data_IF_735525531347
#
_entry.id   IF_735525531347
#
_cell.length_a   1.000
_cell.length_b   1.000
_cell.length_c   1.000
_cell.angle_alpha   90.00
_cell.angle_beta   90.00
_cell.angle_gamma   90.00
#
_symmetry.space_group_name_H-M   'P 1'
#
loop_
_entity.id
_entity.type
_entity.pdbx_description
1 polymer ?
#
# COMPACT_ATOMS: atom_id res chain seq x y z
N UNK A 1 -36.42 -9.93 19.85
CA UNK A 1 -35.43 -9.34 19.05
C UNK A 1 -34.09 -9.13 19.16
N UNK A 2 -33.25 -10.26 18.99
CA UNK A 2 -31.85 -10.37 19.89
C UNK A 2 -31.08 -9.62 18.50
N UNK A 3 -30.33 -8.76 18.77
CA UNK A 3 -29.27 -8.16 17.85
C UNK A 3 -27.97 -8.87 17.81
N UNK A 4 -27.75 -9.18 16.55
CA UNK A 4 -26.73 -10.08 16.02
C UNK A 4 -25.74 -8.90 15.67
N UNK A 5 -24.59 -8.44 16.65
CA UNK A 5 -23.43 -7.47 16.19
C UNK A 5 -22.61 -7.72 14.33
N UNK A 6 -22.58 -8.96 14.28
CA UNK A 6 -21.67 -9.75 12.86
C UNK A 6 -22.53 -9.12 11.35
N UNK A 7 -23.99 -8.30 11.74
CA UNK A 7 -24.53 -8.67 10.07
C UNK A 7 -24.09 -6.58 9.48
N UNK A 8 -23.28 -6.18 9.88
CA UNK A 8 -22.80 -4.59 9.64
C UNK A 8 -21.87 -4.28 8.86
N UNK A 9 -20.98 -5.51 8.48
CA UNK A 9 -20.14 -5.42 7.79
C UNK A 9 -20.25 -5.80 5.42
N UNK A 10 -21.48 -5.75 5.36
CA UNK A 10 -22.23 -5.64 4.16
C UNK A 10 -22.05 -4.53 3.39
N UNK A 11 -21.22 -4.29 2.44
CA UNK A 11 -21.55 -3.39 1.39
C UNK A 11 -22.13 -4.15 0.44
N UNK A 12 -23.82 -3.71 0.40
CA UNK A 12 -24.66 -4.78 -0.67
C UNK A 12 -25.50 -5.38 0.43
N UNK A 13 -27.04 -4.78 0.74
CA UNK A 13 -28.18 -5.50 1.07
C UNK A 13 -28.07 -7.18 0.36
N UNK A 14 -28.89 -7.83 1.44
CA UNK A 14 -29.63 -9.55 0.50
C UNK A 14 -30.56 -9.07 -0.41
N UNK A 15 -29.95 -9.61 -1.22
CA UNK A 15 -30.58 -10.21 -3.08
C UNK A 15 -31.24 -11.32 -2.63
N UNK A 16 -32.75 -11.21 -2.02
CA UNK A 16 -33.67 -11.91 -1.66
C UNK A 16 -33.48 -13.45 -2.67
N UNK A 17 -33.18 -13.52 -3.92
CA UNK A 17 -33.53 -14.00 -4.97
C UNK A 17 -32.39 -15.45 -5.25
N UNK A 18 -31.24 -15.09 -4.17
CA UNK A 18 -30.15 -16.09 -5.00
C UNK A 18 -29.85 -17.01 -3.52
N UNK A 19 -30.13 -17.94 -3.52
CA UNK A 19 -30.54 -19.28 -2.19
C UNK A 19 -29.42 -20.05 -2.47
N UNK A 20 -27.97 -19.62 -3.36
CA UNK A 20 -26.76 -20.35 -3.28
C UNK A 20 -26.31 -19.43 -2.28
N UNK A 21 -25.74 -20.43 -0.92
CA UNK A 21 -24.46 -20.11 -0.22
C UNK A 21 -23.15 -19.80 -0.51
N UNK A 22 -23.35 -18.69 -1.46
CA UNK A 22 -21.90 -17.67 -1.58
C UNK A 22 -21.11 -17.80 -0.09
N UNK A 23 -20.18 -18.18 -0.42
CA UNK A 23 -19.19 -18.04 0.99
C UNK A 23 -18.76 -16.99 0.78
N UNK A 24 -19.40 -15.65 1.22
CA UNK A 24 -18.99 -14.52 1.38
C UNK A 24 -16.99 -14.24 1.49
N UNK A 25 -15.77 -14.35 1.01
CA UNK A 25 -15.38 -14.34 1.20
C UNK A 25 -15.08 -12.87 1.63
N UNK A 26 -14.99 -12.70 2.90
CA UNK A 26 -15.01 -11.19 3.51
C UNK A 26 -13.21 -10.66 3.12
N UNK A 27 -13.42 -10.33 2.34
CA UNK A 27 -11.82 -9.76 1.56
C UNK A 27 -11.46 -8.29 2.35
N UNK A 28 -10.20 -8.38 3.55
CA UNK A 28 -10.09 -7.51 4.15
C UNK A 28 -8.97 -6.61 3.66
N UNK A 29 -9.74 -5.14 3.04
CA UNK A 29 -8.81 -4.41 2.76
C UNK A 29 -8.12 -3.72 4.39
N UNK A 30 -7.11 -3.85 3.59
CA UNK A 30 -6.14 -3.06 4.41
C UNK A 30 -5.73 -1.36 4.20
N UNK A 31 -6.24 -0.14 4.51
CA UNK A 31 -5.70 0.98 4.40
C UNK A 31 -4.59 1.33 5.45
N UNK A 32 -3.34 1.87 4.37
CA UNK A 32 -2.23 2.09 5.02
C UNK A 32 -1.75 3.17 4.12
N UNK A 33 -0.96 4.46 5.11
CA UNK A 33 -0.29 5.58 4.73
C UNK A 33 0.89 5.21 5.04
N UNK A 34 2.43 5.96 4.06
CA UNK A 34 3.49 5.98 4.33
C UNK A 34 3.61 7.72 4.29
N UNK A 35 4.42 7.85 5.37
CA UNK A 35 4.85 9.36 5.46
C UNK A 35 5.83 9.37 4.83
N UNK A 36 6.04 10.90 3.88
CA UNK A 36 7.56 10.99 3.52
C UNK A 36 8.21 12.50 4.05
N UNK A 37 9.61 12.71 3.77
CA UNK A 37 10.09 14.15 4.76
C UNK A 37 9.89 14.88 3.03
N UNK A 38 9.28 15.14 2.57
CA UNK A 38 8.96 16.15 1.12
C UNK A 38 7.25 16.57 1.64
N UNK A 39 7.33 17.93 0.99
CA UNK A 39 5.96 18.34 0.53
C UNK A 39 5.58 18.14 -1.10
N UNK A 40 6.55 17.48 -1.94
CA UNK A 40 6.39 17.75 -3.09
C UNK A 40 5.44 16.17 -3.80
N UNK A 41 4.09 16.42 -3.91
CA UNK A 41 3.23 15.67 -4.30
C UNK A 41 3.82 14.46 -5.18
N UNK A 42 4.20 15.51 -6.22
CA UNK A 42 4.72 14.56 -7.31
C UNK A 42 5.80 13.06 -6.76
N UNK A 43 6.54 13.96 -6.09
CA UNK A 43 7.33 12.74 -5.88
C UNK A 43 6.65 11.42 -5.14
N UNK A 44 5.66 11.77 -4.04
CA UNK A 44 5.15 10.63 -3.36
C UNK A 44 4.10 9.97 -4.94
N UNK A 45 3.35 10.44 -6.08
CA UNK A 45 2.51 9.71 -6.97
C UNK A 45 3.32 9.05 -7.52
N UNK A 46 4.88 9.50 -7.81
CA UNK A 46 6.01 8.47 -8.62
C UNK A 46 6.33 7.30 -8.03
N UNK A 47 6.74 7.55 -6.93
CA UNK A 47 6.02 6.57 -6.10
C UNK A 47 4.99 5.44 -5.76
N UNK A 48 4.03 5.61 -5.48
CA UNK A 48 2.87 5.43 -5.57
C UNK A 48 2.82 4.84 -7.17
N UNK A 49 2.95 4.90 -7.80
CA UNK A 49 2.66 4.28 -9.55
C UNK A 49 3.52 3.20 -9.57
N UNK A 50 4.77 3.07 -9.24
CA UNK A 50 5.72 2.06 -9.23
C UNK A 50 5.17 0.84 -8.58
N UNK A 51 4.61 1.08 -7.01
CA UNK A 51 4.44 0.36 -5.93
C UNK A 51 2.31 -0.27 -6.27
N UNK A 52 2.16 0.24 -7.13
CA UNK A 52 0.57 -0.27 -7.12
C UNK A 52 0.65 -1.04 -8.12
N UNK A 53 -0.15 -2.14 -8.55
CA UNK A 53 -0.79 -3.17 -9.62
C UNK A 53 -1.00 -2.17 -11.00
N UNK A 54 -1.63 -1.51 -11.09
CA UNK A 54 -1.39 -0.77 -12.19
C UNK A 54 -1.01 0.24 -13.18
N UNK A 55 0.10 0.47 -12.05
CA UNK A 55 1.36 1.26 -12.43
C UNK A 55 1.01 2.87 -13.17
N UNK A 56 2.20 2.72 -14.14
CA UNK A 56 2.05 3.88 -14.68
C UNK A 56 2.15 3.87 -16.09
N UNK A 57 1.99 5.11 -16.76
CA UNK A 57 2.17 5.13 -18.38
C UNK A 57 3.71 5.52 -18.61
N UNK A 58 4.08 4.96 -19.03
CA UNK A 58 5.25 4.90 -20.07
C UNK A 58 5.85 6.41 -20.58
N UNK A 59 6.63 6.80 -20.06
CA UNK A 59 7.50 8.44 -20.27
C UNK A 59 9.01 8.17 -20.91
N UNK A 60 8.98 9.10 -21.67
CA UNK A 60 10.55 9.57 -22.09
C UNK A 60 10.99 10.51 -20.78
N UNK A 61 11.98 10.52 -20.54
CA UNK A 61 12.36 10.94 -19.33
C UNK A 61 12.82 12.40 -19.88
N UNK A 62 12.29 13.82 -19.32
CA UNK A 62 12.64 15.24 -19.48
C UNK A 62 14.42 15.20 -19.14
N UNK A 63 14.89 15.54 -20.08
CA UNK A 63 16.68 15.47 -19.61
C UNK A 63 16.43 17.01 -18.85
N UNK A 64 15.83 17.85 -18.45
CA UNK A 64 15.75 19.04 -17.52
C UNK A 64 14.90 18.99 -16.33
N UNK A 65 13.98 17.70 -16.24
CA UNK A 65 13.89 17.42 -14.71
C UNK A 65 14.31 16.32 -14.39
N UNK A 66 14.69 15.90 -13.01
CA UNK A 66 14.51 14.53 -12.25
C UNK A 66 13.47 13.72 -12.12
N UNK A 67 12.20 14.04 -12.39
CA UNK A 67 10.57 13.97 -11.98
C UNK A 67 10.27 13.52 -13.32
N UNK A 68 10.17 11.65 -13.05
CA UNK A 68 9.92 11.06 -14.70
C UNK A 68 8.46 11.67 -14.88
N UNK A 69 7.51 12.25 -13.66
CA UNK A 69 6.23 12.48 -14.39
C UNK A 69 6.32 13.27 -15.36
N UNK A 70 7.39 14.43 -15.35
CA UNK A 70 7.63 15.68 -16.50
C UNK A 70 7.95 15.08 -18.02
N UNK A 71 7.96 13.67 -17.70
CA UNK A 71 8.22 13.30 -19.32
C UNK A 71 6.80 13.09 -20.29
N UNK A 72 7.32 13.04 -21.42
CA UNK A 72 6.41 12.81 -22.95
C UNK A 72 5.69 11.07 -22.16
N UNK A 73 4.78 10.69 -22.52
CA UNK A 73 3.67 9.53 -22.28
C UNK A 73 4.17 9.08 -24.19
N UNK A 74 4.26 8.18 -23.84
CA UNK A 74 4.92 7.64 -24.87
C UNK A 74 3.25 6.67 -25.26
N UNK A 75 3.20 6.64 -26.43
CA UNK A 75 1.70 6.33 -27.02
C UNK A 75 1.66 5.46 -28.38
N UNK A 76 0.96 4.29 -28.06
CA UNK A 76 0.75 3.32 -29.33
C UNK A 76 -0.15 4.38 -30.57
N UNK A 77 -0.03 3.39 -31.83
CA UNK A 77 -0.32 3.98 -32.77
C UNK A 77 -1.90 4.40 -33.29
N UNK A 78 -3.00 3.61 -31.94
CA UNK A 78 -4.04 3.81 -31.43
C UNK A 78 -4.25 5.25 -30.61
N UNK A 79 -3.60 5.88 -30.23
CA UNK A 79 -3.21 7.09 -29.46
C UNK A 79 -3.18 6.46 -28.09
N UNK A 80 -3.34 5.38 -27.55
CA UNK A 80 -3.43 4.99 -26.12
C UNK A 80 -2.29 4.97 -25.17
N UNK A 81 -1.83 5.48 -24.47
CA UNK A 81 -0.77 5.28 -23.76
C UNK A 81 -0.26 3.96 -23.21
N UNK A 82 1.24 3.90 -23.40
CA UNK A 82 1.90 2.38 -23.48
C UNK A 82 1.89 2.58 -21.72
N UNK A 83 1.43 1.39 -21.00
CA UNK A 83 1.43 1.00 -19.58
C UNK A 83 2.38 0.54 -19.02
N UNK A 84 2.80 0.49 -18.27
CA UNK A 84 4.31 -0.14 -17.38
C UNK A 84 3.67 -0.78 -16.47
N UNK A 85 3.65 -1.67 -15.70
CA UNK A 85 2.86 -2.14 -14.66
C UNK A 85 3.97 -2.05 -13.44
N UNK A 86 2.88 -1.86 -12.29
CA UNK A 86 3.95 -1.75 -10.94
C UNK A 86 4.55 -3.13 -10.76
N UNK A 87 5.39 -3.22 -9.45
CA UNK A 87 5.81 -4.42 -8.85
C UNK A 87 4.52 -4.59 -7.97
N UNK A 88 3.40 -4.40 -7.02
CA UNK A 88 2.72 -5.25 -6.53
C UNK A 88 0.97 -5.43 -6.57
N UNK A 89 1.08 -6.40 -7.17
CA UNK A 89 -0.46 -7.37 -7.25
C UNK A 89 -0.99 -6.94 -6.15
N UNK A 90 -2.76 -6.59 -6.45
CA UNK A 90 -3.49 -5.90 -5.86
C UNK A 90 -3.62 -5.03 -4.66
N UNK A 91 -2.39 -4.32 -4.93
CA UNK A 91 -2.26 -3.20 -4.55
C UNK A 91 -3.02 -1.60 -5.02
N UNK A 92 -3.57 -1.21 -4.54
CA UNK A 92 -3.96 0.62 -5.22
C UNK A 92 -2.80 1.39 -4.39
N UNK A 93 -2.13 2.52 -4.93
CA UNK A 93 -2.16 3.47 -4.37
C UNK A 93 -2.00 5.21 -5.13
N UNK A 94 -2.05 5.99 -4.36
CA UNK A 94 -1.58 7.43 -4.53
C UNK A 94 -1.11 8.31 -4.00
N UNK A 95 -0.28 8.90 -4.36
CA UNK A 95 0.00 10.38 -3.59
C UNK A 95 -0.53 11.70 -3.64
N UNK A 96 -0.73 11.84 -2.59
CA UNK A 96 -1.34 13.04 -1.99
C UNK A 96 -0.59 13.97 -1.09
N UNK A 97 -1.21 15.22 -0.48
CA UNK A 97 -0.83 16.30 0.39
C UNK A 97 -2.33 15.73 2.11
N UNK A 98 -0.94 16.02 2.95
CA UNK A 98 -1.95 15.99 4.09
C UNK A 98 -1.83 17.26 5.26
N UNK A 99 -2.56 18.44 4.91
CA UNK A 99 -2.15 19.66 5.49
C UNK A 99 -2.15 19.41 6.86
N UNK A 100 -2.43 18.58 7.39
CA UNK A 100 -2.12 18.27 9.26
C UNK A 100 -0.64 17.61 9.69
N UNK A 101 -0.23 17.62 8.44
CA UNK A 101 1.23 17.23 8.74
C UNK A 101 1.93 17.52 7.83
N UNK A 102 2.18 19.03 7.32
CA UNK A 102 2.50 19.38 6.16
C UNK A 102 3.95 18.77 5.20
N UNK A 103 2.98 17.61 4.50
CA UNK A 103 3.95 16.31 4.29
C UNK A 103 3.67 15.66 2.85
N UNK A 104 4.43 15.32 2.07
CA UNK A 104 3.10 14.51 0.52
C UNK A 104 3.57 12.43 1.86
N UNK A 105 2.45 12.30 1.49
CA UNK A 105 2.33 10.98 1.90
C UNK A 105 1.51 10.03 0.81
N UNK A 106 1.97 8.66 0.85
CA UNK A 106 1.60 7.50 -0.26
C UNK A 106 0.35 7.09 0.74
N UNK A 107 -1.10 7.36 0.00
CA UNK A 107 -2.22 6.40 0.40
C UNK A 107 -2.21 4.91 -0.44
N UNK A 108 -2.57 4.31 0.22
CA UNK A 108 -2.35 2.81 0.01
C UNK A 108 -3.77 1.86 0.62
N UNK A 109 -4.15 1.18 -0.57
CA UNK A 109 -4.86 -0.32 0.34
C UNK A 109 -4.68 -1.59 -0.48
N UNK A 110 -4.05 -2.14 0.55
CA UNK A 110 -4.28 -3.57 0.18
C UNK A 110 -5.56 -4.44 -0.31
N UNK A 111 -5.84 -4.73 -1.25
CA UNK A 111 -6.67 -5.44 -1.91
C UNK A 111 -6.85 -7.10 -1.09
N UNK A 112 -5.81 -7.47 -1.34
CA UNK A 112 -5.09 -8.97 -0.82
C UNK A 112 -3.56 -9.10 -0.19
N UNK A 113 -3.68 -8.90 0.88
CA UNK A 113 -2.46 -8.66 1.85
C UNK A 113 -1.64 -9.89 2.21
N UNK A 114 -2.15 -11.28 1.55
CA UNK A 114 -1.28 -12.36 1.28
C UNK A 114 -0.65 -12.45 -0.04
N UNK A 115 -1.18 -11.80 -1.02
CA UNK A 115 -0.38 -11.97 -2.55
C UNK A 115 0.63 -10.60 -1.97
N UNK A 116 0.28 -9.65 -1.43
CA UNK A 116 1.33 -8.50 -1.57
C UNK A 116 1.38 -7.56 -0.03
N UNK A 117 2.20 -8.05 0.68
CA UNK A 117 2.45 -7.67 2.37
C UNK A 117 3.07 -6.27 2.77
N UNK A 118 2.41 -5.99 3.85
CA UNK A 118 2.84 -4.63 4.22
C UNK A 118 4.10 -4.28 4.41
N UNK A 119 4.90 -5.65 4.86
CA UNK A 119 6.43 -5.30 4.87
C UNK A 119 7.30 -5.05 3.62
N UNK A 120 6.44 -5.79 2.80
CA UNK A 120 7.18 -5.85 1.22
C UNK A 120 7.15 -4.38 0.66
N UNK A 121 6.16 -3.63 0.46
CA UNK A 121 5.40 -2.50 0.05
C UNK A 121 6.26 -1.25 0.63
N UNK A 122 6.47 -1.47 2.35
CA UNK A 122 6.84 -0.63 2.82
C UNK A 122 8.81 -0.23 2.67
N UNK A 123 9.03 -1.61 2.81
CA UNK A 123 10.63 -1.79 2.38
C UNK A 123 10.95 -1.38 0.48
N UNK A 124 10.16 -1.80 -0.24
CA UNK A 124 9.66 -1.39 -1.31
C UNK A 124 10.12 0.42 -1.50
N UNK A 125 8.85 0.94 -0.71
CA UNK A 125 8.12 2.24 -0.48
C UNK A 125 9.88 3.04 -0.24
N UNK A 126 10.77 2.68 0.73
CA UNK A 126 12.16 3.29 1.25
C UNK A 126 12.83 3.27 0.36
N UNK A 127 12.58 2.35 -0.48
CA UNK A 127 14.41 2.03 -1.36
C UNK A 127 13.48 3.16 -2.71
N UNK A 128 12.54 2.98 -3.02
CA UNK A 128 12.17 4.20 -4.17
C UNK A 128 12.29 5.10 -3.59
N UNK A 129 11.75 5.72 -2.58
CA UNK A 129 12.00 7.43 -1.65
C UNK A 129 13.59 8.03 -1.73
N UNK A 130 14.36 6.79 -1.50
CA UNK A 130 16.09 7.07 -1.21
C UNK A 130 16.46 7.47 -2.70
N UNK A 131 16.25 6.21 -3.75
CA UNK A 131 16.34 6.17 -4.87
C UNK A 131 15.97 8.04 -5.45
N UNK A 132 14.87 8.60 -4.92
CA UNK A 132 14.56 9.99 -5.41
C UNK A 132 15.11 10.81 -4.04
N UNK A 133 16.06 10.65 -3.60
CA UNK A 133 16.90 11.87 -2.75
C UNK A 133 15.88 11.87 -1.32
N UNK A 134 14.88 11.43 -1.24
CA UNK A 134 14.01 11.87 0.15
C UNK A 134 13.92 10.47 0.88
N UNK A 135 12.78 10.25 2.06
CA UNK A 135 13.21 9.32 2.89
C UNK A 135 11.64 9.03 3.10
N UNK A 136 11.28 7.98 3.52
CA UNK A 136 10.33 7.66 4.50
C UNK A 136 10.15 7.73 5.97
N UNK A 137 9.60 8.44 6.63
CA UNK A 137 9.52 9.10 8.02
C UNK A 137 8.18 8.45 9.03
N UNK A 138 7.55 7.45 8.73
CA UNK A 138 6.75 6.67 9.20
C UNK A 138 5.20 6.33 8.14
N UNK A 139 4.59 5.24 9.10
CA UNK A 139 3.67 4.86 8.27
C UNK A 139 2.66 4.79 9.37
N UNK A 140 1.07 4.61 9.08
CA UNK A 140 0.02 4.62 9.80
C UNK A 140 -1.29 3.37 8.90
N UNK A 141 -1.62 2.77 9.96
CA UNK A 141 -2.24 2.05 9.15
C UNK A 141 -4.11 2.31 9.96
N UNK A 142 -4.44 2.58 8.68
CA UNK A 142 -6.36 3.79 9.00
C UNK A 142 -7.57 2.39 9.01
N UNK A 143 -7.37 2.23 10.42
CA UNK A 143 -9.12 1.46 10.76
C UNK A 143 -8.17 -0.06 11.26
N UNK A 144 -8.94 -1.02 11.20
CA UNK A 144 -9.16 -2.39 11.20
C UNK A 144 -7.96 -3.32 10.50
N UNK A 145 -6.95 -3.77 11.22
CA UNK A 145 -5.77 -4.84 10.66
C UNK A 145 -6.37 -5.82 10.79
N UNK A 146 -6.02 -6.92 10.05
CA UNK A 146 -6.05 -8.12 10.23
C UNK A 146 -4.37 -8.58 11.09
N UNK A 147 -4.63 -9.44 12.44
CA UNK A 147 -3.25 -9.71 13.70
C UNK A 147 -2.27 -10.22 12.58
N UNK A 148 -2.85 -10.98 11.75
CA UNK A 148 -1.77 -11.91 11.03
C UNK A 148 -1.11 -11.04 10.41
N UNK A 149 -1.66 -9.77 9.86
CA UNK A 149 -0.56 -8.96 8.79
C UNK A 149 0.30 -8.54 9.66
N UNK A 150 0.23 -8.22 10.26
CA UNK A 150 0.97 -7.56 11.66
C UNK A 150 2.41 -9.02 12.13
N UNK A 151 1.80 -9.72 12.30
CA UNK A 151 2.66 -10.99 12.86
C UNK A 151 3.66 -11.11 11.05
N UNK A 152 2.77 -11.67 10.37
CA UNK A 152 3.77 -11.74 9.29
C UNK A 152 4.76 -10.52 8.70
N UNK A 153 4.47 -9.14 9.46
CA UNK A 153 5.25 -8.20 9.05
C UNK A 153 6.98 -8.46 10.60
N UNK A 154 6.02 -8.24 11.20
CA UNK A 154 7.00 -8.55 12.86
C UNK A 154 7.84 -9.55 12.54
N UNK A 155 7.52 -10.77 12.11
CA UNK A 155 8.29 -12.30 11.44
C UNK A 155 9.14 -11.86 10.45
N UNK A 156 8.72 -10.60 9.70
CA UNK A 156 9.68 -10.69 8.75
C UNK A 156 10.79 -9.67 9.27
N UNK A 157 10.95 -8.56 10.03
CA UNK A 157 11.57 -7.79 10.54
C UNK A 157 12.48 -8.24 11.44
N UNK A 158 12.42 -9.17 12.47
CA UNK A 158 13.24 -10.43 13.08
C UNK A 158 13.68 -10.93 12.32
N UNK A 159 13.65 -11.42 11.55
CA UNK A 159 14.43 -12.26 10.13
C UNK A 159 15.68 -11.23 9.91
N UNK A 160 15.25 -10.72 9.54
CA UNK A 160 15.80 -9.23 8.51
C UNK A 160 17.08 -8.81 9.75
N UNK A 161 16.83 -8.47 11.49
CA UNK A 161 17.66 -8.31 12.34
C UNK A 161 18.34 -9.44 12.94
N UNK A 162 18.50 -10.76 12.27
CA UNK A 162 18.28 -11.80 12.80
C UNK A 162 18.24 -12.45 14.23
N UNK A 163 17.18 -12.03 14.80
CA UNK A 163 16.64 -12.00 16.10
C UNK A 163 15.65 -13.57 15.97
N UNK A 164 15.75 -13.59 17.58
CA UNK A 164 14.62 -15.23 17.21
C UNK A 164 12.80 -14.81 16.93
N UNK A 165 12.80 -15.97 15.92
CA UNK A 165 10.95 -15.53 16.37
C UNK A 165 9.95 -16.52 16.63
N UNK A 166 10.85 -16.64 17.52
CA UNK A 166 9.55 -18.02 18.46
C UNK A 166 9.46 -17.23 19.86
N UNK A 167 9.41 -16.28 19.25
CA UNK A 167 8.77 -15.17 20.79
C UNK A 167 7.24 -15.14 20.93
N UNK A 168 6.33 -14.13 21.91
CA UNK A 168 4.94 -13.98 21.76
C UNK A 168 4.74 -13.38 20.44
N UNK A 169 3.14 -13.82 20.11
CA UNK A 169 2.86 -13.14 19.16
C UNK A 169 3.04 -11.55 19.81
N UNK A 170 2.64 -11.28 20.44
CA UNK A 170 2.21 -9.72 21.21
C UNK A 170 3.68 -8.85 20.89
N UNK A 171 5.41 -9.51 21.05
CA UNK A 171 6.35 -9.03 20.83
C UNK A 171 7.03 -9.08 19.71
N UNK A 172 5.82 -10.00 18.48
CA UNK A 172 6.22 -10.15 17.25
C UNK A 172 5.33 -8.58 16.83
N UNK A 173 4.18 -8.47 16.57
CA UNK A 173 3.46 -7.38 16.49
C UNK A 173 4.24 -5.79 17.14
N UNK A 174 4.58 -5.83 17.88
CA UNK A 174 5.60 -4.73 18.65
C UNK A 174 6.66 -4.32 17.97
N UNK A 175 7.20 -5.52 17.44
CA UNK A 175 8.50 -5.45 16.42
C UNK A 175 8.13 -4.83 14.92
N UNK A 176 6.68 -5.54 14.33
CA UNK A 176 6.31 -4.76 13.54
C UNK A 176 5.60 -3.29 13.67
N UNK A 177 5.35 -2.85 14.48
CA UNK A 177 4.98 -1.29 14.65
C UNK A 177 6.27 -0.43 14.92
N UNK A 178 6.93 -1.23 15.97
CA UNK A 178 8.18 -0.29 15.89
C UNK A 178 8.88 -0.34 14.06
N UNK A 179 8.85 -0.95 13.81
CA UNK A 179 9.74 -1.30 12.46
C UNK A 179 9.05 -0.84 11.08
N UNK A 180 7.71 -0.44 11.18
CA UNK A 180 7.40 0.54 10.36
C UNK A 180 7.39 2.02 9.85
N UNK A 181 7.42 2.00 11.42
CA UNK A 181 7.53 3.87 12.02
C UNK A 181 6.36 4.04 12.98
#
# INVERSE_FOLDING_TARGET
>A
MSYNPHEWCLYGGPNPKNTNHNLYLTIFLIAYNINLNTKDTRLATDIAFELREMGRSKRIPNPNSKNLLDGEIVRYKDGKPVKVPGVFKDVKAIGWYVDIFNRAQISINFNEYKTSTIHDVFDAACGLAEERGIRVTGSEIVGLVPQEALIMAGMHYLKKQNRSTGIPNKDIIECAIQSLG
#
